data_IF_194579226437
#
_entry.id   IF_194579226437
#
_cell.length_a   1.000
_cell.length_b   1.000
_cell.length_c   1.000
_cell.angle_alpha   90.00
_cell.angle_beta   90.00
_cell.angle_gamma   90.00
#
_symmetry.space_group_name_H-M   'P 1'
#
loop_
_entity.id
_entity.type
_entity.pdbx_description
1 polymer ?
#
# COMPACT_ATOMS: atom_id res chain seq x y z
N UNK A 1 43.28 46.90 47.38
CA UNK A 1 42.13 47.03 47.96
C UNK A 1 41.17 46.95 47.23
N UNK A 2 40.40 46.09 46.78
CA UNK A 2 39.45 46.19 45.17
C UNK A 2 38.17 44.61 45.23
N UNK A 3 37.07 45.43 45.58
CA UNK A 3 36.29 44.98 45.67
C UNK A 3 34.72 45.40 45.81
N UNK A 4 34.53 45.75 44.06
CA UNK A 4 33.40 46.46 43.21
C UNK A 4 33.28 46.21 42.32
N UNK A 5 32.90 44.63 42.01
CA UNK A 5 32.64 43.84 40.60
C UNK A 5 31.58 42.85 40.65
N UNK A 6 31.24 42.15 42.02
CA UNK A 6 30.53 41.06 41.98
C UNK A 6 29.48 41.17 42.33
N UNK A 7 29.02 42.31 43.15
CA UNK A 7 27.55 42.78 43.46
C UNK A 7 26.49 43.56 42.44
N UNK A 8 26.45 43.02 41.39
CA UNK A 8 26.04 44.21 40.06
C UNK A 8 25.39 42.99 39.14
N UNK A 9 25.97 41.94 39.28
CA UNK A 9 25.21 40.59 38.30
C UNK A 9 24.29 39.96 38.97
N UNK A 10 24.18 39.62 40.69
CA UNK A 10 23.03 39.15 40.90
C UNK A 10 21.84 39.64 40.97
N UNK A 11 22.09 41.53 40.90
CA UNK A 11 20.85 41.65 40.82
C UNK A 11 19.73 41.86 39.95
N UNK A 12 20.64 41.70 38.70
CA UNK A 12 19.77 42.07 37.65
C UNK A 12 19.08 40.42 37.32
N UNK A 13 19.44 39.41 37.54
CA UNK A 13 19.32 37.55 37.56
C UNK A 13 18.06 37.95 38.13
N UNK A 14 17.94 38.37 39.14
CA UNK A 14 17.02 38.05 40.47
C UNK A 14 15.30 39.18 39.89
N UNK A 15 15.74 39.99 39.20
CA UNK A 15 14.55 40.98 38.68
C UNK A 15 13.93 40.25 37.18
N UNK A 16 14.83 39.83 36.63
CA UNK A 16 14.19 38.54 35.44
C UNK A 16 13.38 37.28 35.65
N UNK A 17 13.65 36.78 36.47
CA UNK A 17 13.08 35.97 37.22
C UNK A 17 11.86 36.33 37.96
N UNK A 18 11.41 36.83 38.67
CA UNK A 18 9.87 37.13 39.36
C UNK A 18 9.58 38.11 38.72
N UNK A 19 9.16 38.01 36.93
CA UNK A 19 8.25 38.97 36.10
C UNK A 19 7.42 38.21 35.34
N UNK A 20 7.06 36.61 35.69
CA UNK A 20 6.45 35.91 34.82
C UNK A 20 5.75 34.57 35.68
N UNK A 21 5.70 34.61 36.93
CA UNK A 21 5.08 33.53 37.92
C UNK A 21 4.11 34.66 39.03
N UNK A 22 2.42 34.42 38.86
CA UNK A 22 1.22 35.20 39.87
C UNK A 22 0.76 36.22 39.06
N UNK A 23 -0.39 35.69 37.95
CA UNK A 23 -1.47 35.77 38.51
C UNK A 23 -2.92 34.77 37.73
N UNK A 24 -3.13 33.98 38.42
CA UNK A 24 -4.32 33.88 37.97
C UNK A 24 -5.61 34.13 38.72
N UNK A 25 -6.60 34.61 37.79
CA UNK A 25 -8.23 34.52 38.33
C UNK A 25 -8.56 35.93 38.26
N UNK A 26 -9.31 36.24 36.61
CA UNK A 26 -10.56 37.67 36.73
C UNK A 26 -11.52 37.61 37.91
N UNK A 27 -12.13 39.16 37.51
CA UNK A 27 -12.31 39.47 36.21
C UNK A 27 -12.30 41.17 35.61
N UNK A 28 -12.47 41.30 34.12
CA UNK A 28 -12.89 42.65 33.66
C UNK A 28 -13.11 42.58 32.27
N UNK A 29 -14.11 42.58 31.61
CA UNK A 29 -14.29 42.51 30.51
C UNK A 29 -13.63 43.80 30.03
N UNK A 30 -13.11 44.19 28.33
CA UNK A 30 -13.18 45.13 27.62
C UNK A 30 -13.07 44.52 26.43
N UNK A 31 -14.12 44.59 25.42
CA UNK A 31 -13.75 45.30 23.87
C UNK A 31 -13.09 43.60 22.77
N UNK A 32 -14.31 43.80 22.24
CA UNK A 32 -14.69 42.92 20.98
C UNK A 32 -13.25 43.60 19.95
N UNK A 33 -12.48 43.30 19.83
CA UNK A 33 -11.39 42.89 19.37
C UNK A 33 -11.49 41.78 17.68
N UNK A 34 -12.46 42.15 17.39
CA UNK A 34 -12.79 41.24 15.68
C UNK A 34 -12.00 41.23 15.72
N UNK A 35 -10.60 40.56 15.14
CA UNK A 35 -9.40 40.35 14.53
C UNK A 35 -9.30 38.74 13.82
N UNK A 36 -9.69 38.33 13.15
CA UNK A 36 -9.12 37.24 11.96
C UNK A 36 -8.75 36.55 12.36
N UNK A 37 -9.24 34.94 12.38
CA UNK A 37 -9.08 33.66 12.03
C UNK A 37 -7.94 34.10 10.87
N UNK A 38 -6.87 34.42 11.30
CA UNK A 38 -5.51 33.81 10.32
C UNK A 38 -5.88 32.42 9.67
N UNK A 39 -6.42 31.93 9.03
CA UNK A 39 -6.17 31.16 8.01
C UNK A 39 -4.58 30.92 8.22
N UNK A 40 -3.91 29.54 8.74
CA UNK A 40 -2.71 29.20 8.25
C UNK A 40 -2.83 28.66 7.29
N UNK A 41 -2.55 29.34 6.28
CA UNK A 41 -2.81 29.00 4.81
C UNK A 41 -1.41 28.02 5.05
N UNK A 42 -1.51 26.83 4.81
CA UNK A 42 -0.46 25.67 4.06
C UNK A 42 0.32 25.46 3.08
N UNK A 43 0.52 27.07 2.31
CA UNK A 43 1.09 27.34 1.24
C UNK A 43 2.45 26.81 0.86
N UNK A 44 2.79 26.82 1.98
CA UNK A 44 4.34 26.25 2.00
C UNK A 44 4.37 24.89 2.42
N UNK A 45 3.38 24.40 2.52
CA UNK A 45 3.53 22.79 2.02
C UNK A 45 4.05 22.26 0.99
N UNK A 46 5.13 21.43 0.90
CA UNK A 46 5.29 20.44 -0.21
C UNK A 46 5.25 19.87 -1.16
N UNK A 47 4.96 19.54 -2.11
CA UNK A 47 5.11 18.39 -2.96
C UNK A 47 6.95 17.79 -3.62
N UNK A 48 7.33 16.94 -2.85
CA UNK A 48 8.82 16.06 -3.57
C UNK A 48 8.42 15.28 -4.95
N UNK A 49 9.35 15.64 -5.67
CA UNK A 49 9.11 14.82 -6.95
C UNK A 49 10.32 14.42 -7.06
N UNK A 50 10.66 12.83 -7.36
CA UNK A 50 11.88 11.99 -7.36
C UNK A 50 12.05 11.36 -9.00
N UNK A 51 13.03 11.00 -9.41
CA UNK A 51 12.96 9.82 -9.92
C UNK A 51 12.57 10.53 -11.54
N UNK A 52 13.01 11.46 -11.63
CA UNK A 52 12.31 12.21 -12.79
C UNK A 52 13.09 11.75 -13.80
N UNK A 53 12.87 11.98 -14.67
CA UNK A 53 13.85 11.66 -16.55
C UNK A 53 13.70 12.65 -17.53
N UNK A 54 14.88 12.99 -18.01
CA UNK A 54 14.72 14.27 -18.98
C UNK A 54 14.12 13.23 -20.68
N UNK A 55 13.82 13.81 -21.51
CA UNK A 55 13.30 13.31 -22.70
C UNK A 55 14.55 12.11 -23.42
N UNK A 56 15.90 12.23 -22.89
CA UNK A 56 16.56 11.38 -23.12
C UNK A 56 17.23 10.46 -22.10
N UNK A 57 16.16 10.44 -21.11
CA UNK A 57 15.96 9.05 -20.07
C UNK A 57 17.26 9.79 -19.28
N UNK A 58 18.26 10.71 -19.24
CA UNK A 58 18.92 11.37 -18.35
C UNK A 58 18.23 11.40 -16.75
N UNK A 59 18.84 10.98 -15.59
CA UNK A 59 18.00 11.66 -14.46
C UNK A 59 18.29 12.66 -13.78
N UNK A 60 17.16 13.38 -13.52
CA UNK A 60 17.39 14.49 -13.42
C UNK A 60 17.48 14.98 -11.53
N UNK A 61 17.46 16.32 -11.27
CA UNK A 61 17.61 16.51 -9.47
C UNK A 61 16.02 16.22 -9.04
N UNK A 62 15.83 15.75 -7.77
CA UNK A 62 14.67 16.22 -6.91
C UNK A 62 14.13 17.14 -7.06
N UNK A 63 13.04 17.54 -7.01
CA UNK A 63 12.61 19.37 -7.05
C UNK A 63 11.25 18.99 -6.05
N UNK A 64 10.80 20.22 -5.71
CA UNK A 64 9.93 20.42 -3.96
C UNK A 64 8.81 21.71 -5.09
N UNK A 65 7.84 21.12 -5.26
CA UNK A 65 6.75 22.03 -5.29
C UNK A 65 6.01 22.57 -4.30
N UNK A 66 5.72 23.76 -4.10
CA UNK A 66 4.63 24.28 -3.16
C UNK A 66 3.47 24.38 -3.38
N UNK A 67 2.23 24.20 -2.32
CA UNK A 67 0.87 24.31 -2.41
C UNK A 67 0.56 25.80 -3.11
N UNK A 68 1.61 26.73 -2.71
CA UNK A 68 0.94 27.49 -3.48
C UNK A 68 1.13 27.77 -4.51
N UNK A 69 2.21 27.31 -5.43
CA UNK A 69 2.77 27.27 -6.98
C UNK A 69 1.31 26.23 -7.38
N UNK A 70 1.00 25.07 -6.92
CA UNK A 70 0.04 24.65 -7.61
C UNK A 70 -1.34 25.37 -7.34
N UNK A 71 -1.52 26.34 -6.31
CA UNK A 71 -2.50 27.02 -6.38
C UNK A 71 -2.71 28.32 -8.01
N UNK A 72 -1.31 28.80 -7.82
CA UNK A 72 -1.19 29.75 -9.00
C UNK A 72 -1.09 29.14 -9.98
N UNK A 73 -0.50 27.82 -10.47
CA UNK A 73 -1.00 27.13 -11.87
C UNK A 73 -2.83 27.10 -12.10
N UNK A 74 -3.34 26.62 -10.88
CA UNK A 74 -5.00 26.20 -10.96
C UNK A 74 -5.53 27.51 -11.48
N UNK A 75 -5.28 28.74 -11.38
CA UNK A 75 -5.60 30.08 -12.24
C UNK A 75 -5.66 29.99 -13.48
N UNK A 76 -4.50 29.28 -13.79
CA UNK A 76 -4.51 28.87 -15.04
C UNK A 76 -5.21 27.43 -16.02
N UNK A 77 -4.39 26.72 -15.20
CA UNK A 77 -5.08 25.08 -15.58
C UNK A 77 -5.83 24.26 -14.77
N UNK A 78 -7.26 24.93 -14.46
CA UNK A 78 -7.98 24.22 -12.96
C UNK A 78 -8.39 22.92 -13.72
N UNK A 79 -8.35 22.01 -12.63
CA UNK A 79 -9.31 21.11 -12.72
C UNK A 79 -10.24 20.89 -11.71
N UNK A 80 -11.60 21.14 -12.07
CA UNK A 80 -12.66 20.62 -11.09
C UNK A 80 -13.78 19.77 -11.32
N UNK A 81 -14.12 19.09 -10.49
CA UNK A 81 -15.13 18.46 -10.70
C UNK A 81 -16.18 18.74 -9.11
N UNK A 82 -17.23 18.99 -9.81
CA UNK A 82 -18.34 19.65 -8.52
C UNK A 82 -19.09 18.75 -8.57
N UNK A 83 -20.34 19.06 -7.37
CA UNK A 83 -21.66 18.33 -6.80
C UNK A 83 -22.47 18.11 -8.42
N UNK A 84 -22.61 18.42 -9.23
CA UNK A 84 -22.75 18.29 -10.50
C UNK A 84 -22.43 17.17 -11.62
N UNK A 85 -21.07 17.71 -11.29
CA UNK A 85 -20.08 16.77 -12.43
C UNK A 85 -18.98 16.38 -11.40
N UNK A 86 -19.33 15.20 -10.50
CA UNK A 86 -18.06 14.66 -9.66
C UNK A 86 -17.28 13.48 -10.24
N UNK A 87 -16.34 13.38 -9.59
CA UNK A 87 -15.32 12.18 -9.49
C UNK A 87 -15.77 11.13 -9.05
N UNK A 88 -15.60 9.77 -9.56
CA UNK A 88 -16.22 8.56 -8.37
C UNK A 88 -14.57 7.44 -8.68
N UNK A 89 -14.56 7.05 -7.77
CA UNK A 89 -13.81 5.49 -7.10
C UNK A 89 -14.32 4.18 -7.78
N UNK A 90 -13.91 3.91 -8.49
CA UNK A 90 -14.46 2.51 -9.08
C UNK A 90 -14.88 1.05 -8.48
N UNK A 91 -14.42 1.76 -7.09
CA UNK A 91 -14.95 0.45 -6.12
C UNK A 91 -15.44 0.82 -4.89
N UNK A 92 -16.33 1.94 -4.99
CA UNK A 92 -16.66 2.77 -3.85
C UNK A 92 -18.19 3.27 -4.15
N UNK A 93 -18.89 2.37 -3.20
CA UNK A 93 -20.40 2.73 -3.95
C UNK A 93 -21.51 2.83 -1.75
N UNK A 94 -22.15 3.48 -2.22
CA UNK A 94 -22.78 3.72 -1.08
C UNK A 94 -24.02 1.69 -0.77
N UNK A 95 -24.57 2.15 -0.06
CA UNK A 95 -25.15 0.98 0.81
C UNK A 95 -26.30 0.70 -0.14
N UNK A 96 -26.71 1.61 -1.68
CA UNK A 96 -27.68 1.24 -2.46
C UNK A 96 -27.09 0.92 -3.57
N UNK A 97 -25.36 0.84 -3.60
CA UNK A 97 -24.99 0.36 -4.73
C UNK A 97 -24.57 1.39 -5.94
N UNK A 98 -24.87 3.11 -5.51
CA UNK A 98 -24.59 3.81 -6.13
C UNK A 98 -22.99 4.28 -5.85
N UNK A 99 -22.50 4.82 -6.98
CA UNK A 99 -21.10 5.37 -7.16
C UNK A 99 -21.08 6.67 -5.97
N UNK A 100 -20.11 6.85 -4.70
CA UNK A 100 -19.87 7.54 -4.00
C UNK A 100 -19.50 9.00 -4.86
N UNK A 101 -19.69 10.07 -4.71
CA UNK A 101 -19.55 11.41 -5.71
C UNK A 101 -18.55 12.08 -4.89
N UNK A 102 -17.98 12.48 -5.55
CA UNK A 102 -16.70 13.33 -4.97
C UNK A 102 -16.43 14.83 -5.73
N UNK A 103 -16.63 16.58 -5.11
CA UNK A 103 -16.01 16.99 -5.20
C UNK A 103 -14.69 17.46 -5.40
N UNK A 104 -13.80 17.82 -6.07
CA UNK A 104 -12.21 18.32 -6.42
C UNK A 104 -12.04 19.26 -7.11
N UNK A 105 -11.17 19.95 -6.63
CA UNK A 105 -10.06 21.43 -6.97
C UNK A 105 -8.72 20.41 -6.91
N UNK A 106 -7.60 20.92 -8.13
CA UNK A 106 -6.77 21.04 -8.43
C UNK A 106 -5.96 20.54 -9.95
N UNK A 107 -5.04 20.64 -10.15
CA UNK A 107 -4.19 20.60 -11.49
C UNK A 107 -3.72 18.97 -12.01
N UNK A 108 -3.62 18.83 -12.95
CA UNK A 108 -2.81 17.40 -13.49
C UNK A 108 -1.45 17.22 -13.12
N UNK A 109 -1.37 16.41 -12.57
CA UNK A 109 0.37 15.93 -12.62
C UNK A 109 0.96 16.49 -13.58
N UNK A 110 0.75 16.03 -14.89
CA UNK A 110 1.14 15.90 -16.13
C UNK A 110 1.40 17.84 -16.52
N UNK A 111 0.66 18.36 -16.04
CA UNK A 111 0.89 20.53 -16.25
C UNK A 111 2.11 21.12 -14.76
N UNK A 112 1.83 19.86 -13.82
CA UNK A 112 3.02 20.27 -12.78
C UNK A 112 4.40 19.69 -13.51
N UNK A 113 4.39 18.50 -14.26
CA UNK A 113 5.83 18.78 -14.85
C UNK A 113 6.41 19.33 -16.01
N UNK A 114 5.31 19.77 -16.93
CA UNK A 114 5.26 20.62 -17.84
C UNK A 114 5.72 22.01 -17.85
N UNK A 115 5.21 22.54 -16.34
CA UNK A 115 5.30 23.95 -15.94
C UNK A 115 6.81 24.33 -15.32
N UNK A 116 7.05 23.58 -14.64
CA UNK A 116 8.21 23.35 -13.37
C UNK A 116 9.24 22.48 -13.34
N UNK A 117 9.32 21.74 -14.72
CA UNK A 117 10.30 20.53 -14.84
C UNK A 117 10.72 20.55 -16.44
N UNK A 118 11.93 20.14 -16.53
CA UNK A 118 12.60 19.65 -17.07
C UNK A 118 12.24 18.03 -18.06
N UNK A 119 11.34 17.54 -17.07
CA UNK A 119 11.17 16.16 -16.87
C UNK A 119 10.62 15.73 -18.59
N UNK A 120 10.70 14.31 -18.89
CA UNK A 120 10.12 13.87 -20.25
C UNK A 120 8.49 13.85 -19.60
N UNK A 121 7.29 13.79 -20.84
CA UNK A 121 6.19 13.72 -20.49
C UNK A 121 5.36 12.34 -19.88
N UNK A 122 4.78 12.19 -18.85
CA UNK A 122 4.28 11.13 -18.18
C UNK A 122 4.71 10.03 -19.14
N UNK A 123 3.97 9.39 -19.72
CA UNK A 123 4.01 8.55 -20.94
C UNK A 123 5.64 7.43 -21.03
N UNK A 124 6.59 8.43 -20.29
CA UNK A 124 8.21 7.72 -19.92
C UNK A 124 7.96 6.93 -18.34
N UNK A 125 7.00 6.99 -17.77
CA UNK A 125 6.85 6.10 -16.56
C UNK A 125 6.33 5.36 -16.83
N UNK A 126 6.85 4.09 -15.83
CA UNK A 126 6.11 3.10 -15.91
C UNK A 126 5.40 2.49 -14.82
N UNK A 127 5.65 3.16 -13.78
CA UNK A 127 5.09 3.47 -12.31
C UNK A 127 5.52 5.07 -11.48
N UNK A 128 4.65 4.56 -10.60
CA UNK A 128 4.99 5.28 -9.59
C UNK A 128 4.58 5.47 -8.14
N UNK A 129 5.46 5.44 -7.25
CA UNK A 129 5.79 5.64 -5.78
C UNK A 129 5.16 6.65 -5.14
N UNK A 130 3.97 6.08 -4.52
CA UNK A 130 3.09 7.58 -3.73
C UNK A 130 3.27 7.12 -2.00
N UNK A 131 3.90 8.42 -1.69
CA UNK A 131 4.55 8.74 -0.26
C UNK A 131 3.47 9.50 0.71
N UNK A 132 3.03 9.41 1.63
CA UNK A 132 2.26 10.34 2.53
C UNK A 132 2.84 10.42 3.86
N UNK A 133 2.17 11.43 4.73
CA UNK A 133 2.81 12.08 6.00
C UNK A 133 2.40 11.16 7.02
N UNK A 134 1.80 10.04 6.59
CA UNK A 134 1.37 9.21 7.39
C UNK A 134 1.98 8.07 7.48
N UNK A 135 2.94 7.44 6.72
CA UNK A 135 3.53 6.55 6.66
C UNK A 135 2.83 5.26 5.55
N UNK A 136 1.31 5.93 4.75
CA UNK A 136 0.62 5.23 3.50
C UNK A 136 1.89 5.29 2.74
N UNK A 137 2.04 4.38 1.86
CA UNK A 137 2.95 3.93 0.84
C UNK A 137 2.07 3.07 -0.55
N UNK A 138 1.89 3.41 -1.63
CA UNK A 138 1.55 2.62 -2.69
C UNK A 138 2.14 3.19 -4.10
N UNK A 139 2.67 1.91 -4.89
CA UNK A 139 3.03 1.66 -5.84
C UNK A 139 1.60 1.53 -6.91
N UNK A 140 1.64 2.50 -7.64
CA UNK A 140 0.87 3.12 -8.85
C UNK A 140 1.48 2.49 -10.55
N UNK A 141 0.81 1.76 -11.16
CA UNK A 141 1.53 1.21 -12.59
C UNK A 141 0.87 2.42 -13.49
N UNK A 142 1.50 2.11 -15.09
CA UNK A 142 1.27 3.26 -15.83
C UNK A 142 -0.53 2.81 -16.65
N UNK A 143 -1.53 1.48 -16.11
CA UNK A 143 -2.94 1.01 -16.35
C UNK A 143 -3.19 1.95 -15.01
N UNK A 144 -2.95 2.72 -13.93
CA UNK A 144 -3.74 3.55 -13.15
C UNK A 144 -3.63 4.95 -13.78
N UNK A 145 -2.53 5.52 -13.96
CA UNK A 145 -2.18 7.11 -13.89
C UNK A 145 -2.21 7.55 -15.85
N UNK A 146 -1.43 6.89 -16.97
CA UNK A 146 -0.95 7.02 -17.80
C UNK A 146 -2.57 7.04 -18.53
N UNK A 147 -3.42 7.75 -18.99
CA UNK A 147 -4.84 8.14 -20.19
C UNK A 147 -5.00 7.92 -21.35
N UNK A 148 -3.22 7.74 -21.82
CA UNK A 148 -3.09 7.31 -23.28
C UNK A 148 -3.56 5.76 -23.22
N UNK A 149 -3.79 5.13 -21.92
CA UNK A 149 -4.02 3.35 -21.58
C UNK A 149 -5.45 3.48 -21.26
N UNK A 150 -5.39 2.74 -20.27
CA UNK A 150 -6.59 2.31 -19.15
C UNK A 150 -6.79 3.56 -17.88
N UNK A 151 -5.48 4.25 -17.69
CA UNK A 151 -5.56 4.74 -16.78
C UNK A 151 -6.31 6.54 -16.59
N UNK A 152 -6.21 6.84 -15.43
CA UNK A 152 -6.86 8.32 -15.50
C UNK A 152 -5.70 9.32 -14.87
N UNK A 153 -5.82 10.59 -16.11
CA UNK A 153 -4.88 11.35 -15.26
C UNK A 153 -4.65 11.76 -13.80
N UNK A 154 -3.54 11.94 -13.61
CA UNK A 154 -3.42 12.28 -11.51
C UNK A 154 -3.84 13.91 -11.36
N UNK A 155 -4.79 13.42 -10.75
CA UNK A 155 -5.04 15.43 -9.76
C UNK A 155 -4.14 15.63 -8.72
N UNK A 156 -3.70 16.47 -8.64
CA UNK A 156 -2.71 17.06 -7.25
C UNK A 156 -3.87 17.84 -6.70
N UNK A 157 -4.72 17.27 -5.78
CA UNK A 157 -5.61 17.99 -5.23
C UNK A 157 -5.73 18.87 -3.95
N UNK A 158 -6.11 20.16 -3.79
CA UNK A 158 -5.88 21.22 -2.62
C UNK A 158 -7.72 21.17 -2.26
N UNK A 159 -8.17 21.23 -3.12
CA UNK A 159 -9.59 20.47 -2.27
C UNK A 159 -10.04 19.37 -2.28
N UNK A 160 -11.31 18.77 -1.38
CA UNK A 160 -11.75 17.82 -1.94
C UNK A 160 -13.10 17.75 -1.06
N UNK A 161 -14.11 17.04 -1.27
CA UNK A 161 -15.36 17.20 -0.79
C UNK A 161 -15.99 18.85 -0.47
N UNK A 162 -15.90 20.02 -0.78
CA UNK A 162 -15.82 21.04 -0.59
C UNK A 162 -14.96 21.72 0.40
N UNK A 163 -13.98 20.40 1.45
CA UNK A 163 -12.71 21.53 2.37
C UNK A 163 -11.86 21.27 1.27
N UNK A 164 -11.70 22.87 1.65
CA UNK A 164 -10.05 23.47 1.88
C UNK A 164 -8.96 22.27 2.37
N UNK A 165 -7.57 21.79 1.83
CA UNK A 165 -7.36 20.79 2.30
C UNK A 165 -6.02 21.51 3.02
N UNK A 166 -5.33 20.82 4.07
CA UNK A 166 -4.43 21.66 4.40
C UNK A 166 -3.66 20.40 5.69
N UNK A 167 -2.65 20.52 6.84
CA UNK A 167 -2.07 19.44 7.37
C UNK A 167 -2.65 18.99 8.26
N UNK A 168 -3.63 20.14 8.82
CA UNK A 168 -4.14 19.07 9.73
C UNK A 168 -5.70 18.19 9.09
N UNK A 169 -6.30 18.27 7.99
CA UNK A 169 -7.14 17.91 7.55
C UNK A 169 -6.72 16.14 7.53
N UNK A 170 -8.03 15.29 7.57
CA UNK A 170 -8.00 14.26 7.38
C UNK A 170 -7.78 13.95 6.05
N UNK A 171 -7.50 14.34 5.43
CA UNK A 171 -7.25 14.55 3.79
C UNK A 171 -5.81 15.06 3.17
N UNK A 172 -4.98 16.01 4.58
CA UNK A 172 -3.48 16.24 4.14
C UNK A 172 -3.84 17.33 3.94
N UNK A 173 -2.88 18.03 3.37
CA UNK A 173 -2.35 19.28 2.56
C UNK A 173 -3.26 19.08 1.53
N UNK A 174 -2.36 18.25 0.91
CA UNK A 174 -2.26 17.45 -1.03
C UNK A 174 -2.98 16.41 -0.76
N UNK A 175 -3.45 15.99 -2.08
CA UNK A 175 -4.16 14.45 -2.10
C UNK A 175 -3.76 13.90 -3.56
N UNK A 176 -3.81 12.66 -3.93
CA UNK A 176 -3.81 12.40 -5.15
C UNK A 176 -5.17 11.84 -5.41
N UNK A 177 -5.89 11.93 -6.35
CA UNK A 177 -6.64 11.69 -7.14
C UNK A 177 -6.93 11.08 -8.46
N UNK A 178 -7.37 9.82 -8.84
CA UNK A 178 -7.30 9.29 -9.95
C UNK A 178 -8.66 8.95 -10.54
N UNK A 179 -9.08 9.62 -11.19
CA UNK A 179 -11.03 9.37 -11.18
C UNK A 179 -11.22 8.02 -12.38
N UNK A 180 -12.23 7.43 -11.32
CA UNK A 180 -12.36 5.99 -12.10
C UNK A 180 -11.74 5.22 -12.00
N UNK A 181 -10.55 5.18 -11.08
CA UNK A 181 -9.73 4.54 -10.48
C UNK A 181 -9.93 4.01 -8.65
N UNK A 182 -9.34 2.89 -8.52
CA UNK A 182 -9.63 2.39 -7.32
C UNK A 182 -9.07 3.18 -5.59
N UNK A 183 -10.41 3.53 -5.15
CA UNK A 183 -9.91 4.37 -4.11
C UNK A 183 -8.72 3.98 -2.89
N UNK A 184 -8.52 3.23 -2.98
CA UNK A 184 -6.67 2.72 -2.79
C UNK A 184 -5.73 3.32 -3.16
N UNK A 185 -5.49 3.98 -4.67
CA UNK A 185 -4.96 4.72 -5.22
C UNK A 185 -4.93 5.50 -4.97
N UNK A 186 -5.97 6.38 -4.29
CA UNK A 186 -6.22 8.01 -4.36
C UNK A 186 -5.11 8.39 -2.34
N UNK A 187 -3.92 8.02 -2.80
CA UNK A 187 -2.96 8.81 -1.91
C UNK A 187 -3.33 9.94 -0.82
N UNK A 188 -3.82 9.79 0.26
CA UNK A 188 -4.17 10.78 1.06
C UNK A 188 -2.86 11.75 1.59
N UNK A 189 -2.68 12.89 1.92
CA UNK A 189 -1.51 13.12 2.50
C UNK A 189 -0.44 13.45 1.84
N UNK A 190 -0.69 13.41 0.45
CA UNK A 190 0.51 12.94 -0.45
C UNK A 190 1.55 14.14 -0.32
N UNK A 191 2.99 13.31 -0.03
CA UNK A 191 4.17 13.82 0.34
C UNK A 191 5.09 13.94 -0.72
N UNK A 192 5.17 12.90 -1.04
CA UNK A 192 6.26 12.70 -2.29
C UNK A 192 5.68 11.92 -3.23
N UNK A 193 6.18 11.96 -4.51
CA UNK A 193 5.72 11.25 -5.69
C UNK A 193 7.44 10.44 -6.18
N UNK A 194 7.63 9.54 -6.30
CA UNK A 194 9.03 8.90 -6.75
C UNK A 194 8.96 8.49 -8.34
N UNK A 195 9.26 8.80 -9.75
CA UNK A 195 8.73 8.05 -10.64
C UNK A 195 9.78 7.01 -11.41
N UNK A 196 9.08 6.17 -11.54
CA UNK A 196 10.23 4.54 -12.08
C UNK A 196 10.05 4.99 -13.86
N UNK A 197 10.92 4.65 -14.61
CA UNK A 197 11.26 4.47 -15.84
C UNK A 197 10.64 2.70 -15.68
N UNK A 198 10.57 2.07 -14.97
CA UNK A 198 10.00 0.62 -14.58
C UNK A 198 8.65 0.24 -15.01
N UNK A 199 8.56 -0.30 -16.27
CA UNK A 199 7.04 -1.08 -16.32
C UNK A 199 6.81 -2.17 -15.08
N UNK A 200 5.83 -1.88 -14.37
CA UNK A 200 5.60 -3.56 -13.51
C UNK A 200 4.50 -3.83 -13.92
N UNK A 201 5.43 -5.59 -14.11
CA UNK A 201 4.05 -6.63 -14.74
C UNK A 201 4.18 -7.40 -13.51
N UNK A 202 3.17 -8.24 -13.88
CA UNK A 202 3.04 -9.75 -13.03
C UNK A 202 4.56 -10.12 -13.15
N UNK A 203 5.71 -10.63 -11.59
CA UNK A 203 6.85 -10.96 -11.99
C UNK A 203 6.82 -12.30 -12.34
N UNK A 204 7.79 -12.36 -13.52
CA UNK A 204 7.58 -14.05 -14.18
C UNK A 204 8.21 -14.71 -12.73
N UNK A 205 7.37 -16.07 -12.55
CA UNK A 205 8.01 -16.35 -11.19
C UNK A 205 8.32 -17.86 -11.66
N UNK A 206 9.62 -17.97 -11.41
CA UNK A 206 10.23 -19.95 -11.42
C UNK A 206 10.79 -20.69 -10.42
N UNK A 207 9.84 -20.03 -9.30
CA UNK A 207 9.73 -20.74 -7.55
C UNK A 207 8.07 -20.32 -7.06
N UNK A 208 7.68 -21.30 -6.63
CA UNK A 208 6.41 -21.14 -5.84
C UNK A 208 6.73 -21.96 -4.61
N UNK A 209 6.04 -21.41 -3.44
CA UNK A 209 5.63 -21.91 -2.38
C UNK A 209 4.25 -21.73 -1.94
N UNK A 210 4.50 -22.47 -0.93
CA UNK A 210 2.70 -22.95 -0.13
C UNK A 210 2.71 -22.18 0.74
N UNK A 211 2.31 -21.65 1.52
CA UNK A 211 1.61 -20.87 2.74
C UNK A 211 1.43 -22.08 3.91
N UNK A 212 0.95 -23.05 3.69
CA UNK A 212 0.29 -23.80 4.36
C UNK A 212 1.71 -24.90 5.08
N UNK A 213 2.15 -24.90 3.85
CA UNK A 213 3.67 -25.82 4.16
C UNK A 213 4.95 -24.80 4.28
N UNK A 214 5.02 -23.39 4.69
CA UNK A 214 5.58 -22.87 5.15
C UNK A 214 6.06 -23.23 6.56
N UNK A 215 7.56 -23.29 6.87
CA UNK A 215 8.55 -24.00 8.30
C UNK A 215 8.06 -23.12 9.32
N UNK A 216 7.56 -23.15 10.77
CA UNK A 216 7.43 -22.94 11.89
C UNK A 216 8.28 -21.45 12.04
N UNK A 217 9.42 -21.74 11.86
CA UNK A 217 10.66 -21.14 12.12
C UNK A 217 10.64 -19.69 11.42
N UNK A 218 9.64 -19.37 10.30
CA UNK A 218 9.87 -18.41 9.80
C UNK A 218 8.44 -17.42 9.96
N UNK A 219 7.72 -17.85 11.56
CA UNK A 219 6.49 -17.80 12.25
C UNK A 219 7.24 -15.97 12.77
N UNK A 220 6.57 -14.98 13.09
CA UNK A 220 6.82 -14.22 14.27
C UNK A 220 5.04 -13.20 14.46
N UNK A 221 5.36 -12.23 15.16
CA UNK A 221 4.35 -10.92 15.40
C UNK A 221 4.93 -9.96 15.67
N UNK A 222 4.21 -9.18 15.30
CA UNK A 222 4.00 -7.70 16.11
C UNK A 222 2.52 -7.40 17.18
N UNK A 223 3.23 -6.50 17.45
CA UNK A 223 2.13 -5.88 18.84
C UNK A 223 1.65 -4.47 18.17
N UNK A 224 0.62 -4.29 18.39
CA UNK A 224 -0.47 -3.05 18.16
C UNK A 224 -1.00 -2.34 19.09
N UNK A 225 -1.17 -1.22 19.69
CA UNK A 225 -2.33 -0.64 20.42
C UNK A 225 -3.26 -0.10 19.88
N UNK A 226 -4.51 -0.21 19.66
CA UNK A 226 -5.86 0.06 18.94
C UNK A 226 -6.47 0.26 19.57
N UNK A 227 -7.62 1.82 18.91
CA UNK A 227 -8.75 1.50 19.44
C UNK A 227 -9.88 0.75 19.52
N UNK A 228 -10.80 0.54 20.35
CA UNK A 228 -11.32 -0.50 20.53
C UNK A 228 -13.03 -0.34 21.58
N UNK A 229 -13.84 0.20 20.61
CA UNK A 229 -15.39 0.70 21.15
C UNK A 229 -16.08 0.01 21.52
N UNK A 230 -16.69 0.08 22.96
CA UNK A 230 -16.82 1.11 23.67
C UNK A 230 -15.53 1.39 24.67
N UNK A 231 -14.21 -0.09 24.75
CA UNK A 231 -13.82 -0.33 25.87
C UNK A 231 -12.20 0.72 26.18
N UNK A 232 -12.24 1.28 24.59
CA UNK A 232 -11.27 2.50 24.73
C UNK A 232 -10.20 1.80 24.03
N UNK A 233 -8.85 1.26 24.60
CA UNK A 233 -7.84 0.93 23.76
C UNK A 233 -7.32 -0.40 24.48
N UNK A 234 -6.88 -1.31 23.18
CA UNK A 234 -6.52 -2.39 23.68
C UNK A 234 -5.16 -3.16 23.21
N UNK A 235 -3.99 -3.85 23.74
CA UNK A 235 -3.19 -4.78 22.95
C UNK A 235 -3.42 -5.76 22.56
N UNK A 236 -2.97 -5.43 20.79
CA UNK A 236 -3.14 -6.53 19.86
C UNK A 236 -1.77 -6.90 19.62
N UNK A 237 -1.97 -8.59 19.82
CA UNK A 237 -0.65 -9.45 18.92
C UNK A 237 -1.04 -10.05 17.80
N UNK A 238 -0.60 -9.70 16.27
CA UNK A 238 -0.51 -10.08 15.02
C UNK A 238 0.06 -11.15 15.16
N UNK A 239 0.37 -12.52 14.74
CA UNK A 239 0.87 -13.79 14.23
C UNK A 239 0.39 -14.20 13.05
N UNK A 240 1.84 -14.51 11.98
CA UNK A 240 1.88 -15.16 10.73
C UNK A 240 3.40 -15.18 10.20
N UNK A 241 3.58 -15.47 9.15
CA UNK A 241 4.87 -15.11 8.66
C UNK A 241 5.31 -14.31 8.05
N UNK A 242 7.12 -13.55 8.48
CA UNK A 242 7.38 -12.58 8.40
C UNK A 242 7.99 -12.42 6.96
N UNK A 243 7.99 -11.47 6.65
CA UNK A 243 7.92 -11.29 5.19
C UNK A 243 9.69 -11.18 5.21
N UNK A 244 10.42 -10.33 6.12
CA UNK A 244 11.75 -10.11 6.39
C UNK A 244 12.68 -12.23 6.69
N UNK A 245 11.64 -12.84 7.45
CA UNK A 245 12.62 -13.98 7.38
C UNK A 245 12.76 -14.70 6.03
N UNK A 246 11.50 -14.80 5.45
CA UNK A 246 11.31 -15.48 4.29
C UNK A 246 12.24 -14.93 3.22
N UNK A 247 12.61 -13.77 2.85
CA UNK A 247 13.36 -13.46 2.70
C UNK A 247 15.27 -13.63 2.80
N UNK A 248 15.42 -13.64 4.31
CA UNK A 248 16.84 -14.24 4.64
C UNK A 248 17.03 -15.75 4.31
N UNK A 249 15.56 -16.64 4.38
CA UNK A 249 15.83 -18.18 4.13
C UNK A 249 15.69 -17.92 2.51
N UNK A 250 15.83 -17.42 1.40
CA UNK A 250 16.01 -17.62 0.24
C UNK A 250 14.53 -18.05 -0.54
N UNK A 251 13.33 -17.86 0.43
CA UNK A 251 12.33 -18.04 -0.15
C UNK A 251 11.34 -17.09 -1.18
N UNK A 252 11.48 -16.02 -1.06
CA UNK A 252 11.17 -14.87 -1.20
C UNK A 252 12.50 -14.35 -1.82
N UNK A 253 12.68 -14.16 -2.95
CA UNK A 253 14.11 -14.26 -3.62
C UNK A 253 14.26 -12.21 -3.95
N UNK A 254 13.94 -11.36 -3.07
CA UNK A 254 13.58 -9.94 -2.76
C UNK A 254 15.05 -9.10 -2.53
N UNK A 255 15.15 -8.39 -3.40
CA UNK A 255 16.55 -7.37 -3.95
C UNK A 255 15.74 -6.00 -3.16
N UNK A 256 16.74 -5.04 -2.51
CA UNK A 256 15.99 -3.30 -2.01
C UNK A 256 15.49 -2.96 -3.74
N UNK A 257 15.80 -3.18 -4.52
CA UNK A 257 15.34 -2.78 -5.64
C UNK A 257 14.19 -3.11 -5.91
N UNK A 258 13.98 -4.20 -5.73
CA UNK A 258 12.38 -4.85 -6.38
C UNK A 258 11.16 -4.72 -5.51
N UNK A 259 10.07 -4.48 -6.52
CA UNK A 259 8.90 -4.15 -6.09
C UNK A 259 7.65 -5.80 -5.90
N UNK A 260 6.90 -6.34 -4.87
CA UNK A 260 6.53 -7.04 -4.58
C UNK A 260 5.08 -6.84 -4.65
N UNK A 261 4.29 -7.87 -5.72
CA UNK A 261 3.37 -8.02 -6.17
C UNK A 261 2.25 -8.85 -5.56
N UNK A 262 1.14 -8.32 -5.21
CA UNK A 262 0.20 -8.91 -4.09
C UNK A 262 -1.06 -9.01 -5.31
N UNK A 263 -1.60 -10.24 -5.34
CA UNK A 263 -2.69 -10.69 -5.41
C UNK A 263 -3.25 -11.22 -4.64
N UNK A 264 -4.94 -10.91 -4.75
CA UNK A 264 -5.60 -11.44 -3.32
C UNK A 264 -7.17 -11.65 -4.24
N UNK A 265 -7.73 -12.54 -3.44
CA UNK A 265 -9.38 -12.52 -4.12
C UNK A 265 -10.08 -12.41 -2.83
N UNK A 266 -11.04 -11.13 -3.03
CA UNK A 266 -11.05 -10.90 -1.85
C UNK A 266 -12.83 -10.55 -2.21
N UNK A 267 -13.34 -10.75 -0.88
CA UNK A 267 -14.86 -10.44 -0.78
C UNK A 267 -15.63 -9.66 -0.77
N UNK A 268 -16.35 -8.68 -1.64
CA UNK A 268 -17.02 -7.61 -1.35
C UNK A 268 -18.15 -7.80 -0.87
N UNK A 269 -18.40 -7.47 0.35
CA UNK A 269 -20.00 -7.79 1.34
C UNK A 269 -21.26 -6.92 0.69
N UNK A 270 -21.18 -5.80 0.70
CA UNK A 270 -21.83 -5.26 0.32
C UNK A 270 -22.54 -5.34 -1.32
N UNK A 271 -21.72 -5.47 -2.09
CA UNK A 271 -22.13 -6.12 -3.25
C UNK A 271 -22.38 -7.74 -3.57
N UNK A 272 -21.94 -8.41 -2.56
CA UNK A 272 -22.14 -9.97 -2.62
C UNK A 272 -21.23 -10.48 -3.30
N UNK A 273 -20.31 -10.23 -3.78
CA UNK A 273 -19.20 -10.52 -4.87
C UNK A 273 -17.72 -11.01 -4.73
N UNK A 274 -17.12 -11.64 -4.80
CA UNK A 274 -15.42 -11.93 -4.85
C UNK A 274 -15.36 -11.05 -6.11
N UNK A 275 -14.26 -10.66 -6.25
CA UNK A 275 -13.07 -9.60 -7.41
C UNK A 275 -11.35 -10.04 -7.10
N UNK A 276 -11.36 -9.82 -8.14
CA UNK A 276 -9.26 -9.84 -7.80
C UNK A 276 -8.96 -8.32 -7.39
N UNK A 277 -8.32 -8.27 -6.76
CA UNK A 277 -7.77 -7.21 -6.11
C UNK A 277 -6.17 -7.45 -6.28
N UNK A 278 -5.44 -6.54 -7.08
CA UNK A 278 -4.03 -6.45 -7.46
C UNK A 278 -3.48 -5.18 -6.35
N UNK A 279 -2.37 -5.45 -5.96
CA UNK A 279 -1.69 -3.93 -5.32
C UNK A 279 -0.02 -4.28 -5.49
N UNK A 280 0.69 -3.17 -5.59
CA UNK A 280 2.24 -3.37 -6.12
C UNK A 280 2.84 -2.59 -4.46
N UNK A 281 3.54 -2.65 -4.10
CA UNK A 281 4.53 -2.42 -2.81
C UNK A 281 6.41 -2.39 -3.05
N UNK A 282 6.86 -1.45 -2.31
CA UNK A 282 8.70 -1.41 -2.36
C UNK A 282 8.72 -2.17 -1.55
N UNK A 283 10.19 -2.41 -1.65
CA UNK A 283 11.10 -3.35 -0.49
C UNK A 283 10.66 -2.58 1.18
N UNK A 284 11.09 -1.22 1.07
CA UNK A 284 10.61 -0.40 2.44
C UNK A 284 9.82 -0.84 3.11
N UNK A 285 8.42 -1.27 2.85
CA UNK A 285 7.45 -1.58 3.16
C UNK A 285 7.46 -2.99 3.52
N UNK A 286 7.20 -4.09 1.98
CA UNK A 286 7.53 -5.32 2.42
C UNK A 286 7.98 -5.75 3.52
N UNK A 287 9.25 -5.38 3.39
CA UNK A 287 10.57 -6.15 3.62
C UNK A 287 9.90 -6.15 5.94
N UNK A 288 9.15 -5.29 6.12
CA UNK A 288 8.85 -4.87 7.59
C UNK A 288 7.27 -5.61 7.51
N UNK A 289 6.88 -6.49 6.36
CA UNK A 289 5.25 -7.14 6.62
C UNK A 289 5.56 -8.27 7.15
N UNK A 290 3.87 -8.81 7.13
CA UNK A 290 3.62 -10.47 7.43
C UNK A 290 2.77 -10.51 6.46
N UNK A 291 2.76 -11.83 6.38
CA UNK A 291 1.58 -12.61 5.94
C UNK A 291 0.79 -13.22 7.04
N UNK A 292 -0.42 -12.38 7.87
CA UNK A 292 -0.96 -12.97 9.19
C UNK A 292 -1.97 -13.50 9.30
N UNK A 293 -1.98 -14.69 9.62
CA UNK A 293 -3.26 -15.63 9.87
C UNK A 293 -4.00 -15.52 11.75
N UNK A 294 -3.62 -14.87 12.66
CA UNK A 294 -4.13 -14.99 13.73
C UNK A 294 -3.45 -13.56 14.30
N UNK A 295 -4.83 -13.28 15.01
CA UNK A 295 -4.68 -12.34 16.51
C UNK A 295 -5.15 -12.88 17.84
N UNK A 296 -4.09 -12.06 18.73
CA UNK A 296 -4.34 -12.25 20.31
C UNK A 296 -4.66 -10.86 20.91
N UNK A 297 -5.61 -11.16 21.60
CA UNK A 297 -6.37 -9.81 22.58
C UNK A 297 -5.88 -10.34 23.88
N UNK A 298 -5.34 -9.34 24.31
CA UNK A 298 -5.02 -9.83 25.97
C UNK A 298 -6.11 -9.65 26.79
N UNK A 299 -6.22 -11.02 26.84
CA UNK A 299 -7.87 -11.97 27.90
C UNK A 299 -8.56 -12.41 26.70
N UNK A 300 -9.01 -12.49 25.62
CA UNK A 300 -9.74 -13.22 24.64
C UNK A 300 -8.97 -14.96 24.21
N UNK A 301 -7.83 -14.72 24.10
CA UNK A 301 -6.98 -15.73 23.77
C UNK A 301 -6.55 -15.63 21.78
N UNK A 302 -6.48 -16.79 21.28
CA UNK A 302 -5.76 -16.65 20.10
C UNK A 302 -6.71 -17.29 19.34
N UNK A 303 -6.66 -16.01 18.08
CA UNK A 303 -8.08 -16.30 17.16
C UNK A 303 -7.69 -16.31 16.10
N UNK A 304 -8.17 -16.78 14.61
CA UNK A 304 -7.94 -16.70 13.28
C UNK A 304 -7.91 -15.13 12.75
N UNK A 305 -7.49 -14.55 12.35
CA UNK A 305 -7.75 -13.55 11.28
C UNK A 305 -8.87 -13.62 10.48
N UNK A 306 -10.24 -12.78 10.62
CA UNK A 306 -10.96 -12.83 9.20
C UNK A 306 -10.12 -12.10 8.02
N UNK A 307 -10.71 -12.90 6.83
CA UNK A 307 -10.38 -13.09 5.43
C UNK A 307 -8.48 -12.98 5.65
N UNK A 308 -7.81 -14.01 6.31
CA UNK A 308 -6.97 -14.32 6.35
C UNK A 308 -6.32 -14.84 4.90
N UNK A 309 -4.92 -15.54 4.48
CA UNK A 309 -4.06 -14.43 5.30
C UNK A 309 -4.05 -13.09 5.01
N UNK A 310 -3.71 -12.29 6.11
CA UNK A 310 -3.65 -10.33 5.66
C UNK A 310 -2.16 -10.48 5.75
N UNK A 311 -1.69 -9.30 4.48
CA UNK A 311 -0.91 -8.75 4.26
C UNK A 311 -0.71 -7.37 4.94
N UNK A 312 0.06 -6.53 5.91
CA UNK A 312 -0.33 -6.35 6.99
C UNK A 312 1.56 -5.72 7.48
N UNK A 313 1.39 -5.05 8.21
CA UNK A 313 2.74 -4.55 9.11
C UNK A 313 2.30 -3.30 10.30
N UNK A 314 3.72 -3.70 11.38
CA UNK A 314 3.42 -2.52 12.40
C UNK A 314 3.53 -1.17 11.79
N UNK A 315 3.71 -0.73 10.50
CA UNK A 315 3.40 0.96 10.23
C UNK A 315 2.88 0.95 9.34
N UNK A 316 2.29 -0.29 8.58
CA UNK A 316 0.82 0.19 7.70
C UNK A 316 0.14 0.79 8.48
N UNK A 317 -0.36 1.97 7.40
CA UNK A 317 -1.74 2.53 7.59
C UNK A 317 -2.93 1.46 6.82
N UNK A 318 -4.18 2.25 7.08
CA UNK A 318 -5.46 1.09 6.83
C UNK A 318 -5.50 1.06 5.13
N UNK A 319 -4.92 1.59 4.57
CA UNK A 319 -5.50 1.18 3.13
C UNK A 319 -3.55 0.36 2.19
N UNK A 320 -3.00 0.28 3.18
CA UNK A 320 -1.28 -0.56 2.63
C UNK A 320 -1.94 -2.10 2.95
N UNK A 321 -2.88 -2.26 4.10
CA UNK A 321 -3.31 -3.82 4.61
C UNK A 321 -4.00 -4.79 3.02
N UNK A 322 -3.58 -5.82 2.74
CA UNK A 322 -3.98 -6.56 1.65
C UNK A 322 -4.73 -7.94 2.52
N UNK A 323 -6.43 -8.27 1.99
CA UNK A 323 -7.06 -9.59 2.66
C UNK A 323 -7.10 -10.69 1.70
N UNK A 324 -7.55 -11.77 1.81
CA UNK A 324 -7.84 -12.51 1.07
C UNK A 324 -6.29 -12.90 0.43
N UNK A 325 -5.08 -12.66 0.65
CA UNK A 325 -3.93 -12.91 -0.08
C UNK A 325 -4.13 -14.20 -0.94
N UNK A 326 -3.80 -14.02 -1.95
CA UNK A 326 -3.77 -15.06 -2.89
C UNK A 326 -2.20 -15.57 -3.18
N UNK A 327 -1.54 -14.66 -3.53
CA UNK A 327 -0.24 -14.95 -4.19
C UNK A 327 0.59 -13.84 -3.30
N UNK A 328 1.72 -13.77 -2.69
CA UNK A 328 2.90 -12.73 -2.94
C UNK A 328 3.84 -13.05 -3.12
N UNK A 329 4.21 -12.16 -4.97
CA UNK A 329 4.84 -12.50 -5.39
C UNK A 329 5.88 -11.76 -6.01
N UNK A 330 7.34 -11.95 -5.48
CA UNK A 330 8.68 -11.22 -6.01
C UNK A 330 9.70 -11.84 -6.62
N UNK A 331 10.63 -11.01 -7.62
CA UNK A 331 11.65 -11.62 -8.69
C UNK A 331 11.65 -13.03 -8.09
N UNK A 332 11.08 -14.06 -9.52
CA UNK A 332 11.38 -14.96 -9.91
C UNK A 332 10.59 -16.27 -8.73
N UNK A 333 10.03 -15.24 -7.38
CA UNK A 333 9.20 -16.52 -6.42
C UNK A 333 8.71 -15.44 -5.60
N UNK A 334 7.02 -16.68 -5.95
CA UNK A 334 6.05 -16.45 -5.03
C UNK A 334 5.43 -17.09 -3.61
N UNK A 335 4.97 -16.99 -2.76
CA UNK A 335 4.65 -17.56 -1.70
C UNK A 335 2.69 -17.33 -2.42
N UNK A 336 2.27 -18.96 -2.37
CA UNK A 336 0.79 -19.02 -2.73
C UNK A 336 -0.22 -19.77 -1.41
N UNK A 337 -1.39 -19.35 -1.38
CA UNK A 337 -2.37 -19.71 -0.21
C UNK A 337 -3.43 -20.49 -0.92
N UNK A 338 -3.22 -21.84 -0.53
CA UNK A 338 -4.34 -22.60 -1.18
C UNK A 338 -5.73 -22.51 -0.90
N UNK A 339 -5.81 -22.09 0.59
CA UNK A 339 -7.14 -21.95 1.08
C UNK A 339 -7.82 -20.61 0.05
N UNK A 340 -7.03 -19.64 -0.21
CA UNK A 340 -7.32 -18.54 -1.05
C UNK A 340 -7.54 -19.19 -2.78
N UNK A 341 -6.18 -19.73 -3.24
CA UNK A 341 -6.90 -19.96 -4.54
C UNK A 341 -8.52 -21.19 -4.53
N UNK A 342 -7.96 -22.22 -3.29
CA UNK A 342 -9.08 -22.74 -3.86
C UNK A 342 -11.20 -21.81 -3.54
N UNK A 343 -10.87 -20.86 -3.16
CA UNK A 343 -12.17 -19.62 -2.70
C UNK A 343 -12.25 -19.33 -4.22
N UNK A 344 -10.99 -19.40 -5.03
CA UNK A 344 -11.16 -18.74 -6.43
C UNK A 344 -11.40 -19.80 -7.61
N UNK A 345 -10.77 -21.01 -7.49
CA UNK A 345 -11.09 -21.31 -8.87
C UNK A 345 -12.01 -23.10 -8.64
N UNK A 346 -11.93 -23.50 -7.45
CA UNK A 346 -13.13 -24.44 -7.13
C UNK A 346 -14.43 -24.11 -6.84
N UNK A 347 -14.78 -23.42 -8.17
CA UNK A 347 -16.23 -23.30 -9.20
C UNK A 347 -17.27 -24.18 -8.50
N UNK A 348 -16.72 -25.94 -8.89
CA UNK A 348 -17.98 -26.80 -8.76
C UNK A 348 -18.03 -27.16 -7.09
N UNK A 349 -17.10 -26.80 -6.31
CA UNK A 349 -17.18 -27.07 -4.57
C UNK A 349 -16.95 -28.80 -4.81
N UNK A 350 -16.02 -29.25 -5.94
CA UNK A 350 -15.67 -30.33 -5.84
C UNK A 350 -14.64 -30.84 -5.10
N UNK A 351 -13.54 -29.73 -4.49
CA UNK A 351 -12.30 -29.35 -3.77
C UNK A 351 -11.59 -30.33 -4.74
N UNK A 352 -11.54 -29.69 -5.87
CA UNK A 352 -10.36 -29.89 -6.64
C UNK A 352 -9.95 -28.35 -7.85
N UNK A 353 -8.99 -28.16 -7.98
CA UNK A 353 -8.57 -26.72 -8.73
C UNK A 353 -7.50 -27.56 -9.82
N UNK A 354 -7.29 -27.06 -11.02
CA UNK A 354 -6.26 -27.38 -11.95
C UNK A 354 -5.00 -26.55 -11.67
N UNK A 355 -3.59 -27.25 -11.32
CA UNK A 355 -2.89 -26.20 -11.14
C UNK A 355 -2.24 -25.26 -12.22
N UNK A 356 -2.89 -25.54 -13.46
CA UNK A 356 -2.22 -24.80 -14.80
C UNK A 356 -2.79 -23.19 -14.35
N UNK A 357 -4.25 -23.07 -14.30
CA UNK A 357 -4.89 -21.94 -13.83
C UNK A 357 -3.92 -21.06 -12.64
N UNK A 358 -3.37 -22.02 -11.64
CA UNK A 358 -2.43 -20.67 -10.55
C UNK A 358 -1.27 -20.26 -11.51
N UNK A 359 -0.27 -21.52 -12.07
CA UNK A 359 0.65 -21.10 -12.21
C UNK A 359 0.68 -20.43 -13.93
N UNK A 360 -0.96 -20.17 -14.37
CA UNK A 360 -0.55 -18.93 -15.28
C UNK A 360 -0.70 -17.62 -14.31
N UNK A 361 -1.56 -17.54 -13.33
CA UNK A 361 -2.05 -16.37 -12.70
C UNK A 361 -0.56 -16.01 -12.22
N UNK A 362 0.27 -16.51 -11.93
CA UNK A 362 1.65 -16.05 -11.64
C UNK A 362 2.82 -15.76 -12.42
N UNK A 363 2.30 -16.04 -14.02
CA UNK A 363 2.93 -15.83 -14.77
C UNK A 363 4.51 -16.93 -14.82
N UNK A 364 4.51 -18.03 -14.45
CA UNK A 364 4.80 -19.44 -14.41
C UNK A 364 5.01 -20.19 -15.28
N UNK A 365 3.93 -20.52 -16.15
CA UNK A 365 3.52 -21.90 -17.22
C UNK A 365 4.31 -21.21 -18.34
N UNK A 366 4.55 -22.03 -19.07
CA UNK A 366 4.67 -22.00 -20.34
C UNK A 366 5.39 -23.71 -21.16
N UNK A 367 4.56 -23.57 -22.37
CA UNK A 367 4.63 -24.75 -22.84
C UNK A 367 5.72 -25.43 -23.40
N UNK A 368 7.00 -25.37 -23.20
CA UNK A 368 8.18 -25.57 -23.46
C UNK A 368 8.70 -25.85 -22.19
N UNK A 369 8.67 -25.63 -21.21
CA UNK A 369 8.88 -26.21 -19.90
C UNK A 369 8.64 -27.10 -19.12
N UNK A 370 9.61 -27.99 -18.34
CA UNK A 370 9.56 -28.50 -17.31
C UNK A 370 9.37 -28.25 -16.20
N UNK A 371 9.22 -28.78 -15.01
CA UNK A 371 8.92 -28.42 -13.56
C UNK A 371 9.30 -29.41 -12.70
N UNK A 372 9.74 -28.93 -11.98
CA UNK A 372 10.15 -29.79 -10.40
C UNK A 372 8.98 -29.69 -9.14
N UNK A 373 8.57 -30.78 -8.74
CA UNK A 373 7.63 -30.77 -7.80
C UNK A 373 8.32 -31.33 -6.16
N UNK A 374 8.54 -30.80 -5.43
CA UNK A 374 8.91 -30.76 -4.69
C UNK A 374 8.16 -31.20 -3.23
N UNK A 375 7.98 -32.62 -2.34
CA UNK A 375 7.38 -33.48 -1.53
C UNK A 375 7.70 -32.67 -0.35
N UNK A 376 7.01 -32.94 0.75
CA UNK A 376 6.85 -32.45 2.03
C UNK A 376 7.99 -33.19 2.77
N UNK A 377 8.59 -34.03 2.03
CA UNK A 377 9.98 -34.75 2.93
C UNK A 377 10.93 -34.85 2.17
N UNK A 378 11.00 -33.77 0.91
CA UNK A 378 12.19 -33.24 0.69
C UNK A 378 12.46 -34.13 -0.70
N UNK A 379 11.69 -35.16 -1.20
CA UNK A 379 12.27 -35.86 -2.73
C UNK A 379 11.41 -34.94 -3.76
N UNK A 380 12.06 -35.25 -4.71
CA UNK A 380 11.64 -34.80 -6.01
C UNK A 380 11.54 -35.00 -7.15
N UNK A 381 9.98 -34.54 -8.27
CA UNK A 381 9.51 -34.88 -9.22
C UNK A 381 9.73 -34.04 -10.43
N UNK A 382 10.29 -34.59 -11.42
CA UNK A 382 10.39 -33.70 -12.63
C UNK A 382 8.92 -33.94 -13.33
N UNK A 383 8.62 -33.23 -13.86
CA UNK A 383 6.96 -33.37 -14.86
C UNK A 383 6.80 -32.52 -15.93
N UNK A 384 6.63 -32.68 -17.18
CA UNK A 384 6.28 -32.12 -18.25
C UNK A 384 5.15 -30.84 -18.64
N UNK A 385 5.28 -30.05 -18.87
CA UNK A 385 4.24 -29.26 -19.08
C UNK A 385 2.84 -29.85 -19.81
N UNK A 386 2.75 -30.63 -20.14
CA UNK A 386 1.42 -31.52 -20.62
C UNK A 386 1.08 -31.83 -19.27
N UNK A 387 1.64 -32.37 -18.66
CA UNK A 387 1.17 -32.99 -17.07
C UNK A 387 0.79 -32.39 -16.48
N UNK A 388 1.24 -31.34 -16.14
CA UNK A 388 1.14 -30.07 -15.19
C UNK A 388 -0.36 -29.27 -15.87
N UNK A 389 -0.40 -29.46 -17.44
CA UNK A 389 -2.04 -28.88 -17.92
C UNK A 389 -2.93 -29.96 -17.59
N UNK A 390 -2.72 -31.15 -17.01
CA UNK A 390 -3.73 -32.16 -16.16
C UNK A 390 -3.51 -32.40 -15.00
N UNK A 391 -2.86 -31.46 -14.33
CA UNK A 391 -2.59 -31.76 -13.01
C UNK A 391 -3.76 -31.22 -12.40
N UNK A 392 -3.82 -31.36 -11.04
CA UNK A 392 -4.89 -31.05 -10.25
C UNK A 392 -4.52 -30.60 -8.47
N UNK A 393 -4.72 -29.80 -7.98
CA UNK A 393 -4.88 -29.65 -6.37
C UNK A 393 -6.12 -30.40 -6.14
N UNK A 394 -5.77 -31.41 -5.39
CA UNK A 394 -7.01 -31.83 -4.36
C UNK A 394 -6.80 -31.59 -3.25
N UNK A 395 -7.69 -31.22 -2.44
CA UNK A 395 -8.42 -31.04 -0.99
C UNK A 395 -9.16 -31.81 -0.74
N UNK A 396 -8.57 -32.89 0.47
CA UNK A 396 -9.36 -33.28 1.94
C UNK A 396 -9.01 -32.97 2.89
N UNK A 397 -9.98 -32.31 3.49
CA UNK A 397 -10.07 -31.71 4.76
C UNK A 397 -9.36 -30.60 4.90
N UNK A 398 -8.55 -30.38 5.32
CA UNK A 398 -6.84 -29.71 5.75
C UNK A 398 -6.11 -30.09 4.30
N UNK A 399 -5.89 -31.66 3.85
CA UNK A 399 -5.02 -31.84 3.42
C UNK A 399 -4.56 -31.29 2.06
N UNK A 400 -3.81 -31.41 1.42
CA UNK A 400 -3.27 -30.60 0.01
C UNK A 400 -2.37 -31.39 -0.84
N UNK A 401 -2.72 -32.19 -1.77
CA UNK A 401 -2.36 -33.05 -3.08
C UNK A 401 -2.27 -32.64 -4.12
N UNK A 402 -1.04 -32.70 -4.92
CA UNK A 402 -1.05 -32.65 -6.06
C UNK A 402 -1.15 -33.75 -6.75
N UNK A 403 -1.81 -34.00 -7.65
CA UNK A 403 -2.02 -35.45 -8.53
C UNK A 403 -1.69 -35.05 -9.99
N UNK A 404 -1.50 -35.88 -10.67
CA UNK A 404 -0.68 -36.10 -11.94
C UNK A 404 -1.11 -37.10 -12.71
N UNK A 405 -1.55 -37.00 -14.10
CA UNK A 405 -1.26 -38.87 -14.16
C UNK A 405 -2.58 -40.15 -13.84
N UNK A 406 -1.64 -40.53 -12.70
CA UNK A 406 -2.27 -41.61 -11.52
C UNK A 406 -1.53 -41.24 -10.46
N UNK A 407 -0.56 -40.58 -10.68
CA UNK A 407 0.42 -40.30 -8.87
C UNK A 407 -0.34 -39.01 -8.09
N UNK A 408 0.00 -39.41 -6.87
CA UNK A 408 -0.89 -38.07 -5.24
C UNK A 408 0.52 -37.53 -5.23
N UNK A 409 0.85 -36.51 -4.91
CA UNK A 409 2.02 -35.95 -4.25
C UNK A 409 1.85 -35.41 -3.02
N UNK A 410 2.43 -35.56 -1.60
CA UNK A 410 1.58 -34.31 -0.69
C UNK A 410 3.04 -33.54 -0.82
N UNK A 411 2.89 -32.10 -1.20
CA UNK A 411 3.97 -31.28 -2.03
C UNK A 411 4.16 -29.95 -0.92
N UNK A 412 5.02 -29.27 -1.33
CA UNK A 412 5.29 -27.98 -0.13
C UNK A 412 6.25 -27.06 -1.51
N UNK A 413 6.23 -27.10 -2.86
CA UNK A 413 7.42 -26.17 -3.76
C UNK A 413 6.95 -26.75 -4.97
N UNK A 414 6.79 -26.08 -6.00
CA UNK A 414 7.02 -26.19 -7.13
C UNK A 414 7.83 -24.87 -7.45
N UNK A 415 8.74 -25.95 -9.20
CA UNK A 415 9.72 -24.81 -9.87
C UNK A 415 9.93 -25.11 -10.94
N UNK A 416 10.22 -23.95 -11.86
CA UNK A 416 10.34 -24.17 -13.37
C UNK A 416 11.91 -24.74 -13.78
N UNK A 417 12.23 -25.56 -14.34
CA UNK A 417 13.43 -26.16 -14.26
C UNK A 417 14.16 -25.39 -15.48
N UNK A 418 15.30 -24.12 -15.09
CA UNK A 418 16.11 -23.80 -15.75
C UNK A 418 16.89 -23.85 -16.48
#
# INVERSE_FOLDING_TARGET
MGRSKFFVVLAVIMVVVLSFSLYACKPDEPEDNLNVNAETTDDEYFLELKGLVDSEDNLLSDINITKATIKTLFETKPVVFSNEEPCYASDKTDDDGNPIPHSVKGVYLEDILAEYTDSATIDAYGSMTLSATDNYVTVVTEDVFNSAGRGSKMIIAFEYDGVLLNTSEKSGALRAVFPDQVANTWAKKLKTIEFSTEILLTPSVNQLYFYEYLDQEYRGYYSMVEEVLPEGTANFRYYGFSIAELIDAEILNAQASDKMHLSAWDYNSESDTWSEYQAWTKYEVYSVGYLLDQVEREEEGIEVLDRAPVFDGPTFSAGMTVKNVLAASVFNSSIVTLETAFKRYDTNTDGEIWVKDLLLLLNMYDEDDSYVITSIDNTTVEITAEQIFAAKFIRDGDEYTFNYDSESISFKKIEVKI
#
